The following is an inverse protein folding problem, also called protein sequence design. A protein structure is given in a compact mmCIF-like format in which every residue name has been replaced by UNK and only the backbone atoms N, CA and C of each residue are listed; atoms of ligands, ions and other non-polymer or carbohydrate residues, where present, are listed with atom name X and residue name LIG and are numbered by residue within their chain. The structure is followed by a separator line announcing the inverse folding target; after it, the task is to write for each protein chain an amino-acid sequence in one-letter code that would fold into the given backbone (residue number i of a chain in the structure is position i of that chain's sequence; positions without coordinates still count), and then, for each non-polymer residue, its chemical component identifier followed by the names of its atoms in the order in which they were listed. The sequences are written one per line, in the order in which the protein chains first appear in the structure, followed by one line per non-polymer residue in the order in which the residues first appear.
data_IF_325488491556
#
_entry.id   IF_325488491556
#
_cell.length_a   1.000
_cell.length_b   1.000
_cell.length_c   1.000
_cell.angle_alpha   90.00
_cell.angle_beta   90.00
_cell.angle_gamma   90.00
#
_symmetry.space_group_name_H-M   'P 1'
#
loop_
_entity.id
_entity.type
_entity.pdbx_description
1 polymer ?
#
# COMPACT_ATOMS: atom_id res chain seq x y z
N UNK A 1 -2.71 -5.83 31.59
CA UNK A 1 -3.77 -4.52 30.78
C UNK A 1 -4.35 -5.05 29.40
N UNK A 2 -5.39 -4.29 28.63
CA UNK A 2 -5.87 -4.49 27.46
C UNK A 2 -4.71 -4.13 26.20
N UNK A 3 -3.31 -3.71 26.63
CA UNK A 3 -2.34 -3.44 26.28
C UNK A 3 -1.65 -4.62 26.07
N UNK A 4 -1.10 -5.23 26.77
CA UNK A 4 -0.92 -5.95 27.31
C UNK A 4 -1.38 -7.70 26.51
N UNK A 5 -2.51 -7.36 26.39
CA UNK A 5 -3.14 -8.68 25.70
C UNK A 5 -3.15 -8.14 24.30
N UNK A 6 -2.92 -6.94 23.58
CA UNK A 6 -2.56 -6.92 22.46
C UNK A 6 -1.37 -7.00 21.72
N UNK A 7 -0.54 -6.68 22.78
CA UNK A 7 0.85 -6.84 22.19
C UNK A 7 1.64 -8.56 22.28
N UNK A 8 0.85 -9.56 23.18
CA UNK A 8 0.95 -10.40 23.02
C UNK A 8 0.51 -11.62 21.83
N UNK A 9 -0.07 -10.69 21.40
CA UNK A 9 -1.25 -11.43 20.19
C UNK A 9 -0.02 -11.06 18.57
N UNK A 10 0.75 -9.72 19.09
CA UNK A 10 1.50 -9.43 17.83
C UNK A 10 2.40 -10.30 17.51
N UNK A 11 2.77 -9.94 16.23
CA UNK A 11 4.23 -10.95 15.74
C UNK A 11 5.05 -10.20 14.77
N UNK A 12 6.36 -11.12 15.00
CA UNK A 12 7.05 -9.98 14.00
C UNK A 12 6.98 -8.94 12.44
N UNK A 13 5.66 -9.84 11.84
CA UNK A 13 5.58 -9.82 10.64
C UNK A 13 4.58 -8.81 11.17
N UNK A 14 3.68 -8.11 12.05
CA UNK A 14 2.76 -7.27 11.70
C UNK A 14 2.98 -5.84 10.85
N UNK A 15 2.13 -5.06 10.56
CA UNK A 15 2.15 -4.36 9.84
C UNK A 15 0.93 -2.92 9.80
N UNK A 16 1.02 -2.06 9.33
CA UNK A 16 0.03 -1.06 9.33
C UNK A 16 0.51 -0.93 7.72
N UNK A 17 -0.74 -0.75 7.13
CA UNK A 17 -0.87 -0.49 5.71
C UNK A 17 -1.70 0.75 5.69
N UNK A 18 -1.95 1.67 4.10
CA UNK A 18 -2.58 2.28 3.90
C UNK A 18 -2.30 2.33 2.46
N UNK A 19 -3.57 2.42 1.44
CA UNK A 19 -3.70 2.18 -0.13
C UNK A 19 -4.72 3.10 -0.32
N UNK A 20 -4.45 3.99 -1.09
CA UNK A 20 -5.50 4.99 -1.60
C UNK A 20 -5.63 5.24 -3.07
N UNK A 21 -6.23 4.91 -3.69
CA UNK A 21 -6.53 5.26 -5.22
C UNK A 21 -7.37 6.49 -5.35
N UNK A 22 -7.05 7.94 -6.35
CA UNK A 22 -7.97 8.72 -6.75
C UNK A 22 -7.72 8.63 -7.96
N UNK A 23 -8.55 8.11 -8.87
CA UNK A 23 -9.37 8.40 -9.91
C UNK A 23 -9.29 9.97 -10.46
N UNK A 24 -8.52 10.27 -11.34
CA UNK A 24 -8.60 12.03 -11.59
C UNK A 24 -9.44 12.27 -13.09
N UNK A 25 -8.77 11.01 -14.04
CA UNK A 25 -9.80 11.31 -15.14
C UNK A 25 -9.49 9.54 -15.84
N UNK A 26 -10.14 9.07 -16.68
CA UNK A 26 -10.24 7.92 -17.20
C UNK A 26 -10.71 8.32 -17.93
N UNK A 27 -10.54 7.94 -19.46
CA UNK A 27 -11.75 7.41 -20.71
C UNK A 27 -11.25 6.21 -21.71
N UNK A 28 -12.05 5.99 -22.19
CA UNK A 28 -11.68 4.56 -23.29
C UNK A 28 -12.89 4.61 -24.30
N UNK A 29 -12.40 4.41 -25.54
CA UNK A 29 -13.01 3.92 -26.85
C UNK A 29 -12.73 2.62 -27.57
N UNK A 30 -14.09 2.12 -28.34
CA UNK A 30 -13.64 1.02 -29.19
C UNK A 30 -13.29 1.69 -30.43
N UNK A 31 -12.00 1.27 -30.54
CA UNK A 31 -11.95 1.40 -32.57
C UNK A 31 -12.92 0.92 -33.21
N UNK A 32 -13.24 1.53 -34.77
CA UNK A 32 -13.76 1.14 -35.72
C UNK A 32 -13.03 0.33 -36.89
N UNK A 33 -13.64 -0.66 -36.76
CA UNK A 33 -12.84 -1.58 -38.26
C UNK A 33 -13.37 -3.19 -37.87
N UNK A 34 -12.87 -4.03 -38.57
CA UNK A 34 -13.26 -5.33 -38.71
C UNK A 34 -12.45 -5.64 -37.97
N UNK A 35 -11.53 -5.86 -36.85
CA UNK A 35 -10.88 -6.32 -35.83
C UNK A 35 -10.91 -5.07 -34.64
N UNK A 36 -12.09 -5.02 -33.79
CA UNK A 36 -11.88 -3.77 -33.43
C UNK A 36 -11.26 -3.76 -32.10
N UNK A 37 -10.35 -2.56 -31.51
CA UNK A 37 -9.20 -2.84 -30.48
C UNK A 37 -10.26 -1.25 -29.16
N UNK A 38 -9.86 -1.77 -28.07
CA UNK A 38 -10.71 -1.21 -27.38
C UNK A 38 -9.18 -0.24 -26.24
N UNK A 39 -9.39 0.76 -26.73
CA UNK A 39 -8.02 1.86 -26.00
C UNK A 39 -8.67 2.40 -24.95
N UNK A 40 -7.35 2.48 -24.37
CA UNK A 40 -7.94 3.67 -22.40
C UNK A 40 -6.92 4.00 -22.02
N UNK A 41 -7.55 5.22 -21.37
CA UNK A 41 -6.31 5.95 -21.11
C UNK A 41 -6.88 6.96 -20.05
N UNK A 42 -5.75 7.52 -19.11
CA UNK A 42 -6.35 8.12 -18.12
C UNK A 42 -5.25 9.01 -16.86
N UNK A 43 -5.19 9.26 -15.88
CA UNK A 43 -4.69 9.69 -14.85
C UNK A 43 -5.01 9.38 -13.49
N UNK A 44 -4.13 8.95 -12.24
CA UNK A 44 -4.58 8.55 -10.80
C UNK A 44 -3.80 8.75 -10.42
N UNK A 45 -4.38 9.04 -8.79
CA UNK A 45 -2.99 9.71 -7.37
C UNK A 45 -3.38 8.13 -6.85
N UNK A 46 -1.74 7.70 -6.40
CA UNK A 46 -2.02 6.53 -5.65
C UNK A 46 -0.77 6.92 -4.31
N UNK A 47 -1.51 6.40 -3.50
CA UNK A 47 -0.63 6.36 -1.84
C UNK A 47 -0.62 5.10 -1.65
N UNK A 48 0.70 4.97 -1.35
CA UNK A 48 0.75 3.40 -1.04
C UNK A 48 1.61 3.22 0.01
N UNK A 49 1.80 2.88 1.20
CA UNK A 49 2.16 3.11 2.59
C UNK A 49 2.10 2.00 3.39
N UNK A 50 3.41 1.14 3.62
CA UNK A 50 3.62 0.18 4.40
C UNK A 50 4.37 -0.07 5.32
N UNK A 51 4.62 0.01 6.81
CA UNK A 51 5.07 -0.03 8.08
C UNK A 51 4.91 -1.51 8.87
N UNK A 52 6.01 -2.18 8.80
CA UNK A 52 6.19 -3.22 9.82
C UNK A 52 6.58 -3.05 11.20
N UNK A 53 5.95 -2.98 12.37
CA UNK A 53 5.55 -2.90 13.67
C UNK A 53 5.96 -4.29 14.45
N UNK A 54 7.47 -4.93 14.29
CA UNK A 54 7.62 -6.26 15.44
C UNK A 54 7.29 -6.19 16.40
N UNK A 55 6.89 -7.04 17.30
CA UNK A 55 6.69 -7.42 18.43
C UNK A 55 7.43 -6.56 19.26
N UNK A 56 8.84 -6.69 19.32
CA UNK A 56 9.75 -6.66 20.05
C UNK A 56 9.62 -4.95 19.99
N UNK A 57 9.46 -4.66 19.25
CA UNK A 57 9.24 -3.11 18.96
C UNK A 57 8.19 -2.34 20.26
N UNK A 58 7.03 -2.99 19.96
CA UNK A 58 5.51 -2.73 20.41
C UNK A 58 5.94 -2.52 21.71
N UNK A 59 6.77 -3.85 22.60
CA UNK A 59 6.82 -4.17 23.49
C UNK A 59 7.69 -2.90 24.10
N UNK A 60 8.86 -2.82 23.42
CA UNK A 60 9.95 -1.47 24.17
C UNK A 60 8.91 -0.29 24.10
N UNK A 61 8.13 0.47 23.25
CA UNK A 61 7.89 1.08 22.97
C UNK A 61 6.58 1.82 23.75
N UNK A 62 5.33 0.56 24.24
CA UNK A 62 4.42 0.41 25.35
C UNK A 62 4.75 -0.09 26.20
N UNK A 63 5.29 -1.15 26.34
CA UNK A 63 5.74 -1.55 28.03
C UNK A 63 7.02 -1.52 28.56
N UNK A 64 7.56 -0.99 27.89
CA UNK A 64 8.76 -0.29 28.23
C UNK A 64 9.79 -1.96 27.94
N UNK A 65 11.47 -1.66 28.97
CA UNK A 65 12.16 -3.38 29.33
C UNK A 65 12.35 -3.27 30.65
N UNK A 66 11.37 -2.34 31.77
CA UNK A 66 12.01 -2.53 32.60
C UNK A 66 11.30 -4.40 33.54
N UNK A 67 10.50 -4.84 32.65
CA UNK A 67 10.37 -6.30 33.03
C UNK A 67 10.81 -7.29 32.31
N UNK A 68 11.65 -6.85 31.51
CA UNK A 68 12.48 -7.97 30.30
C UNK A 68 13.87 -7.53 30.19
N UNK A 69 14.69 -7.34 31.52
CA UNK A 69 16.04 -6.89 31.63
C UNK A 69 16.99 -8.41 30.61
N UNK A 70 17.78 -7.97 30.55
CA UNK A 70 18.69 -9.63 29.63
C UNK A 70 18.27 -9.49 28.52
N UNK A 71 16.76 -9.11 28.03
CA UNK A 71 16.23 -9.53 26.52
C UNK A 71 17.04 -8.60 25.85
N UNK A 72 17.33 -8.72 24.68
CA UNK A 72 17.42 -8.44 23.06
C UNK A 72 16.31 -7.94 22.42
N UNK A 73 16.33 -7.07 22.14
CA UNK A 73 14.91 -6.49 21.13
C UNK A 73 15.53 -6.16 19.48
N UNK A 74 15.01 -7.15 18.93
CA UNK A 74 15.80 -6.96 17.27
C UNK A 74 15.04 -5.78 16.63
N UNK A 75 16.00 -5.16 15.55
CA UNK A 75 15.15 -4.35 14.77
C UNK A 75 15.35 -4.86 13.26
N UNK A 76 15.84 -6.09 12.99
CA UNK A 76 16.22 -6.68 11.67
C UNK A 76 14.36 -7.06 10.89
N UNK A 77 13.46 -6.77 11.96
CA UNK A 77 11.80 -6.70 11.56
C UNK A 77 11.31 -5.38 11.47
N UNK A 78 11.64 -4.50 11.60
CA UNK A 78 11.44 -2.94 11.05
C UNK A 78 11.77 -3.05 9.74
N UNK A 79 10.75 -2.31 9.33
CA UNK A 79 10.64 -1.77 7.72
C UNK A 79 9.38 -1.31 7.00
N UNK A 80 9.97 0.28 6.16
CA UNK A 80 8.69 0.81 6.07
C UNK A 80 8.76 1.38 4.86
N UNK A 81 8.04 1.48 4.11
CA UNK A 81 7.57 2.06 2.56
C UNK A 81 6.60 3.09 2.45
N UNK A 82 6.12 3.87 1.82
CA UNK A 82 5.32 5.02 1.45
C UNK A 82 6.01 5.51 0.22
N UNK A 83 5.18 5.37 -0.39
CA UNK A 83 4.96 6.16 -1.93
C UNK A 83 3.73 6.64 -2.52
N UNK A 84 3.66 8.38 -3.06
CA UNK A 84 3.21 9.04 -3.43
C UNK A 84 3.13 9.57 -4.87
N UNK A 85 1.85 9.02 -5.95
CA UNK A 85 2.88 9.23 -7.45
C UNK A 85 1.54 9.59 -7.84
N UNK A 86 1.99 10.20 -9.34
CA UNK A 86 0.58 10.28 -9.76
C UNK A 86 1.26 9.54 -10.98
N UNK A 87 0.37 8.58 -11.40
CA UNK A 87 0.73 7.60 -12.47
C UNK A 87 -0.81 7.81 -13.55
N UNK A 88 0.01 7.72 -15.33
CA UNK A 88 -0.41 8.35 -16.16
C UNK A 88 -0.54 6.78 -16.79
N UNK A 89 -1.51 6.49 -17.66
CA UNK A 89 -1.57 5.16 -18.43
C UNK A 89 -2.55 5.80 -19.70
N UNK A 90 -1.74 4.06 -20.57
CA UNK A 90 -2.28 4.14 -21.89
C UNK A 90 -2.48 2.83 -22.05
N UNK A 91 -3.52 2.11 -22.51
CA UNK A 91 -3.55 0.51 -22.61
C UNK A 91 -4.67 0.31 -24.11
N UNK A 92 -4.55 -0.66 -24.53
CA UNK A 92 -4.86 -1.57 -25.80
C UNK A 92 -5.39 -3.30 -24.88
N UNK A 93 -6.67 -3.51 -25.44
CA UNK A 93 -7.29 -4.43 -25.59
C UNK A 93 -7.85 -5.09 -26.63
N UNK A 94 -7.39 -6.22 -27.14
CA UNK A 94 -7.79 -6.45 -28.25
C UNK A 94 -8.43 -8.45 -27.95
N UNK A 95 -9.51 -8.67 -28.56
CA UNK A 95 -10.05 -10.28 -28.76
C UNK A 95 -8.91 -10.87 -29.82
N UNK A 96 -8.15 -11.91 -29.51
CA UNK A 96 -7.00 -12.50 -30.29
C UNK A 96 -7.73 -13.41 -31.05
N UNK A 97 -8.78 -13.95 -30.29
CA UNK A 97 -9.19 -15.18 -30.71
C UNK A 97 -10.72 -15.28 -30.19
N UNK A 98 -11.89 -16.09 -30.83
CA UNK A 98 -13.04 -16.28 -30.36
C UNK A 98 -13.14 -16.65 -28.71
N UNK A 99 -12.07 -16.97 -27.83
CA UNK A 99 -12.40 -17.38 -26.92
C UNK A 99 -10.85 -16.43 -25.83
N UNK A 100 -9.84 -15.69 -26.74
CA UNK A 100 -8.72 -14.98 -25.30
C UNK A 100 -9.20 -13.85 -26.19
N UNK A 101 -9.30 -13.06 -25.28
CA UNK A 101 -8.66 -11.06 -25.24
C UNK A 101 -7.84 -11.31 -24.15
N UNK A 102 -6.49 -10.40 -24.85
CA UNK A 102 -5.43 -10.14 -24.02
C UNK A 102 -5.61 -8.16 -24.03
N UNK A 103 -4.76 -8.22 -23.32
CA UNK A 103 -4.44 -6.10 -23.30
C UNK A 103 -3.12 -6.16 -22.45
N UNK A 104 -2.49 -5.47 -23.10
CA UNK A 104 -1.34 -3.98 -22.38
C UNK A 104 -1.51 -2.88 -22.11
N UNK A 105 -1.22 -2.03 -21.04
CA UNK A 105 -1.25 -0.62 -20.41
C UNK A 105 -0.11 -0.63 -19.81
N UNK A 106 0.49 0.40 -20.82
CA UNK A 106 1.76 0.82 -20.40
C UNK A 106 1.76 2.44 -19.07
N UNK A 107 2.31 2.75 -18.58
CA UNK A 107 2.30 3.49 -17.15
C UNK A 107 3.53 3.98 -17.28
N UNK A 108 2.93 5.85 -17.23
CA UNK A 108 3.72 6.77 -16.85
C UNK A 108 3.91 7.42 -15.10
N UNK A 109 4.82 6.92 -14.55
CA UNK A 109 4.98 7.00 -12.78
C UNK A 109 5.95 8.60 -12.93
N UNK A 110 5.01 9.61 -11.77
CA UNK A 110 5.70 11.03 -11.64
C UNK A 110 5.10 10.90 -9.92
N UNK A 111 6.58 10.52 -9.52
CA UNK A 111 7.06 10.22 -7.70
C UNK A 111 6.89 12.01 -7.02
N UNK A 112 5.73 12.01 -6.01
CA UNK A 112 5.87 13.31 -5.54
C UNK A 112 6.87 13.49 -4.25
N UNK A 113 6.41 12.41 -3.59
CA UNK A 113 7.26 11.52 -2.47
C UNK A 113 7.91 10.16 -2.41
N UNK A 114 8.81 9.83 -1.96
CA UNK A 114 9.00 8.31 -1.15
C UNK A 114 10.07 8.34 -0.07
N UNK A 115 9.77 7.81 0.74
CA UNK A 115 10.24 6.78 1.88
C UNK A 115 10.38 5.47 1.60
N UNK A 116 11.84 4.91 1.73
CA UNK A 116 11.71 3.58 2.11
C UNK A 116 13.02 2.84 3.12
N UNK A 117 13.33 2.47 3.98
CA UNK A 117 14.33 1.71 3.96
C UNK A 117 14.58 0.05 3.82
N UNK A 118 15.59 0.48 3.25
CA UNK A 118 16.16 -0.52 2.93
C UNK A 118 17.51 -1.57 3.85
N UNK A 119 17.66 -0.80 5.01
CA UNK A 119 18.58 -1.59 5.93
C UNK A 119 18.04 -1.78 6.99
N UNK A 120 17.94 -2.63 7.95
CA UNK A 120 17.46 -2.18 9.17
C UNK A 120 17.82 -3.79 9.89
N UNK A 121 19.13 -3.22 10.48
CA UNK A 121 19.83 -4.17 11.69
C UNK A 121 19.99 -3.49 12.92
N UNK A 122 20.82 -4.73 13.82
CA UNK A 122 20.84 -3.62 15.10
C UNK A 122 19.65 -4.62 16.47
N UNK A 123 20.18 -4.55 17.76
CA UNK A 123 19.51 -4.94 18.71
C UNK A 123 19.63 -3.91 20.07
N UNK A 124 18.78 -3.73 20.67
CA UNK A 124 18.67 -3.28 21.85
C UNK A 124 18.38 -3.78 22.80
N UNK A 125 19.30 -3.97 24.16
CA UNK A 125 18.97 -4.47 25.32
C UNK A 125 19.45 -3.98 26.43
N UNK A 126 19.00 -4.33 27.64
CA UNK A 126 19.36 -3.42 28.50
C UNK A 126 19.82 -4.98 29.92
N UNK A 127 20.94 -4.28 30.52
CA UNK A 127 21.50 -5.22 31.15
C UNK A 127 21.41 -4.66 32.95
N UNK A 128 21.77 -5.48 34.13
CA UNK A 128 21.97 -5.10 35.45
C UNK A 128 23.73 -5.15 35.62
N UNK A 129 24.02 -3.68 35.79
CA UNK A 129 25.51 -3.59 35.92
C UNK A 129 26.06 -3.32 37.96
N UNK A 130 26.17 -4.75 37.99
CA UNK A 130 26.98 -5.31 39.18
C UNK A 130 28.21 -4.04 39.93
N UNK A 131 27.98 -3.19 40.87
CA UNK A 131 29.00 -3.06 41.40
C UNK A 131 29.15 -0.98 40.87
N UNK A 132 28.18 -0.47 40.29
CA UNK A 132 27.99 0.76 39.86
C UNK A 132 27.21 1.54 40.62
N UNK A 133 26.96 3.04 40.39
CA UNK A 133 26.10 3.75 40.63
C UNK A 133 24.41 3.78 40.26
N UNK A 134 24.86 3.37 38.45
CA UNK A 134 23.76 3.23 37.69
C UNK A 134 23.78 1.68 37.62
N UNK A 135 22.63 1.23 37.84
CA UNK A 135 21.97 0.08 38.30
C UNK A 135 21.79 -0.81 36.80
N UNK A 136 21.45 0.01 35.62
CA UNK A 136 21.29 -0.72 34.42
C UNK A 136 21.83 0.22 33.51
N UNK A 137 22.51 -0.49 32.68
CA UNK A 137 23.23 -0.57 31.39
C UNK A 137 22.26 -0.86 30.17
N UNK A 138 22.15 0.37 28.78
CA UNK A 138 21.81 0.43 28.29
C UNK A 138 22.47 0.02 26.58
N UNK A 139 22.66 -0.91 25.63
CA UNK A 139 23.47 -0.91 24.61
C UNK A 139 22.12 -1.20 23.39
N UNK A 140 23.02 -0.29 22.82
CA UNK A 140 22.29 -0.62 21.53
C UNK A 140 23.62 -1.30 20.25
N UNK A 141 23.67 -2.55 19.69
CA UNK A 141 24.28 -3.39 19.15
C UNK A 141 24.19 -3.71 17.56
N UNK A 142 25.46 -3.51 16.87
CA UNK A 142 25.39 -3.86 15.45
C UNK A 142 24.41 -2.88 14.63
N UNK A 143 24.41 -1.86 14.95
CA UNK A 143 23.16 -0.28 13.93
C UNK A 143 23.65 -0.90 12.82
N UNK A 144 22.95 -0.78 12.03
CA UNK A 144 23.34 -0.60 10.80
C UNK A 144 21.89 -0.15 9.83
N UNK A 145 21.45 1.00 9.68
CA UNK A 145 20.29 1.50 9.42
C UNK A 145 20.63 2.14 7.94
N UNK A 146 19.81 1.63 6.88
CA UNK A 146 19.68 2.67 5.95
C UNK A 146 18.49 3.19 5.69
N UNK A 147 18.06 4.64 5.54
CA UNK A 147 16.29 5.31 4.89
C UNK A 147 16.60 5.85 3.33
N UNK A 148 15.89 5.47 2.34
CA UNK A 148 16.19 6.81 1.18
C UNK A 148 15.03 7.50 1.63
N UNK A 149 15.62 8.77 0.88
CA UNK A 149 13.92 9.83 0.91
C UNK A 149 14.13 9.96 -0.47
N UNK A 150 13.08 10.61 -1.25
CA UNK A 150 12.62 11.83 -1.93
C UNK A 150 11.83 12.45 -2.00
N UNK A 151 11.73 13.82 -2.70
CA UNK A 151 10.92 14.95 -2.60
C UNK A 151 10.41 15.52 -1.10
N UNK A 152 11.60 15.53 -0.64
CA UNK A 152 11.56 15.77 1.17
C UNK A 152 12.60 17.48 0.78
N UNK A 153 13.39 17.25 0.52
CA UNK A 153 14.59 18.09 0.96
C UNK A 153 14.27 19.84 0.83
N UNK A 154 13.84 19.57 -0.85
CA UNK A 154 12.79 20.58 -1.42
C UNK A 154 11.71 21.47 -0.67
N UNK A 155 11.06 20.60 0.30
CA UNK A 155 10.11 21.36 0.95
C UNK A 155 10.27 21.74 1.93
N UNK A 156 11.37 21.57 2.97
CA UNK A 156 11.84 22.39 4.29
C UNK A 156 11.89 23.22 3.78
N UNK A 157 11.19 24.55 5.00
CA UNK A 157 11.07 25.70 5.58
C UNK A 157 10.00 26.50 4.57
N UNK A 158 9.56 25.52 3.85
CA UNK A 158 8.17 25.89 2.59
C UNK A 158 7.19 26.29 3.33
N UNK A 159 6.33 27.43 2.96
CA UNK A 159 5.27 27.31 3.45
C UNK A 159 3.93 26.74 2.62
N UNK A 160 2.71 26.06 3.20
CA UNK A 160 1.71 25.30 2.90
C UNK A 160 1.66 25.46 1.50
N UNK A 161 1.10 27.28 1.11
CA UNK A 161 0.73 27.00 -0.36
C UNK A 161 1.72 27.02 -1.17
N UNK A 162 3.36 27.08 -0.71
CA UNK A 162 4.41 26.64 -2.04
C UNK A 162 4.82 25.19 -1.80
N UNK A 163 4.45 24.53 -0.77
CA UNK A 163 3.93 23.12 -0.68
C UNK A 163 3.42 22.78 -2.02
N UNK A 164 1.82 23.05 -1.68
CA UNK A 164 0.88 22.82 -2.66
C UNK A 164 1.35 22.78 -3.96
N UNK A 165 2.02 24.07 -4.66
CA UNK A 165 2.17 24.46 -5.58
C UNK A 165 3.14 23.33 -6.16
N UNK A 166 4.38 22.95 -4.99
CA UNK A 166 5.21 22.51 -5.74
C UNK A 166 5.04 20.90 -5.65
N UNK A 167 4.39 20.12 -5.01
CA UNK A 167 3.54 19.03 -5.20
C UNK A 167 2.56 18.86 -6.72
N UNK A 168 2.02 19.76 -6.58
CA UNK A 168 0.83 19.98 -7.94
C UNK A 168 1.80 19.92 -9.42
N UNK A 169 3.39 20.44 -9.05
CA UNK A 169 3.97 20.81 -10.72
C UNK A 169 4.93 19.23 -10.09
N UNK A 170 4.95 18.46 -9.10
CA UNK A 170 5.45 17.27 -9.13
C UNK A 170 4.58 16.39 -9.81
N UNK A 171 3.25 16.67 -9.72
CA UNK A 171 2.23 15.62 -10.06
C UNK A 171 2.19 15.89 -11.76
N UNK A 172 2.23 16.69 -12.03
CA UNK A 172 2.26 16.81 -13.47
C UNK A 172 3.39 16.96 -14.24
N UNK A 173 4.33 15.74 -13.72
CA UNK A 173 5.54 15.35 -14.58
C UNK A 173 6.95 15.49 -14.13
N UNK A 174 6.79 17.09 -13.08
CA UNK A 174 7.94 17.71 -12.96
C UNK A 174 8.75 16.86 -11.40
N UNK A 175 7.81 15.49 -11.29
CA UNK A 175 8.64 14.56 -10.05
C UNK A 175 9.48 13.57 -10.35
N UNK A 176 9.90 12.51 -9.93
CA UNK A 176 11.10 11.50 -10.25
C UNK A 176 10.14 10.73 -10.62
N UNK A 177 10.52 10.82 -12.72
CA UNK A 177 10.16 9.55 -13.32
C UNK A 177 10.33 8.36 -13.23
N UNK A 178 9.12 7.34 -13.83
CA UNK A 178 9.00 5.83 -13.55
C UNK A 178 8.19 5.39 -15.20
N UNK A 179 8.79 4.32 -15.08
CA UNK A 179 8.20 3.68 -16.27
C UNK A 179 7.13 2.28 -15.51
N UNK A 180 5.94 1.85 -16.16
CA UNK A 180 5.60 0.51 -16.33
C UNK A 180 4.83 -0.23 -17.13
N UNK A 181 4.90 -1.34 -16.87
CA UNK A 181 3.38 -2.15 -17.53
C UNK A 181 2.37 -2.67 -16.52
N UNK A 182 1.25 -3.38 -17.36
CA UNK A 182 0.14 -4.03 -17.28
C UNK A 182 0.49 -4.81 -18.16
N UNK A 183 -0.32 -6.09 -17.74
CA UNK A 183 -0.51 -7.07 -18.73
C UNK A 183 -1.81 -8.59 -17.90
N UNK A 184 -2.59 -8.67 -18.85
CA UNK A 184 -3.63 -9.40 -18.72
C UNK A 184 -4.61 -10.44 -19.79
N UNK A 185 -5.19 -10.68 -19.49
CA UNK A 185 -5.88 -11.81 -20.34
C UNK A 185 -7.25 -12.19 -20.23
N UNK A 186 -8.18 -12.76 -20.73
CA UNK A 186 -9.21 -12.66 -20.01
C UNK A 186 -9.28 -14.59 -21.22
N UNK A 187 -9.64 -15.50 -20.88
CA UNK A 187 -9.78 -16.84 -21.17
C UNK A 187 -11.58 -16.94 -21.04
N UNK A 188 -12.44 -17.52 -22.60
CA UNK A 188 -13.35 -18.27 -22.43
C UNK A 188 -13.22 -19.62 -22.68
N UNK A 189 -13.49 -20.35 -21.84
CA UNK A 189 -13.68 -21.82 -22.27
C UNK A 189 -14.67 -22.25 -22.69
N UNK A 190 -16.07 -22.01 -21.85
CA UNK A 190 -17.26 -21.63 -22.72
C UNK A 190 -18.18 -20.98 -22.52
N UNK A 191 -19.51 -20.68 -22.53
CA UNK A 191 -20.88 -19.23 -22.90
C UNK A 191 -20.69 -19.25 -20.78
N UNK A 192 -20.45 -20.08 -20.04
CA UNK A 192 -20.25 -19.65 -19.15
C UNK A 192 -18.90 -19.90 -17.82
N UNK A 193 -18.16 -20.53 -18.22
CA UNK A 193 -16.88 -20.36 -17.82
C UNK A 193 -15.74 -19.90 -18.08
N UNK A 194 -15.01 -18.62 -17.49
CA UNK A 194 -14.27 -18.17 -18.14
C UNK A 194 -12.95 -17.74 -16.99
N UNK A 195 -11.95 -17.64 -17.51
CA UNK A 195 -10.59 -17.05 -16.55
C UNK A 195 -10.26 -15.66 -16.63
N UNK A 196 -9.58 -14.86 -16.00
CA UNK A 196 -9.15 -13.91 -15.98
C UNK A 196 -7.37 -13.72 -15.36
N UNK A 197 -6.71 -13.40 -15.86
CA UNK A 197 -5.10 -13.13 -15.00
C UNK A 197 -4.76 -12.31 -15.88
N UNK A 198 -4.12 -11.07 -14.88
CA UNK A 198 -3.33 -9.90 -14.43
C UNK A 198 -1.95 -9.83 -13.67
N UNK A 199 -1.15 -9.46 -14.63
CA UNK A 199 0.22 -8.68 -13.68
C UNK A 199 0.39 -7.29 -13.80
N UNK A 200 0.28 -6.76 -12.60
CA UNK A 200 -0.01 -5.16 -12.61
C UNK A 200 1.29 -4.31 -11.72
N UNK A 201 1.64 -3.52 -12.27
CA UNK A 201 2.52 -2.28 -12.04
C UNK A 201 4.29 -3.17 -12.29
N UNK A 202 4.44 -3.69 -13.24
CA UNK A 202 6.10 -4.01 -13.42
C UNK A 202 6.29 -3.08 -14.17
N UNK A 203 7.03 -2.26 -13.13
CA UNK A 203 7.93 -1.56 -13.61
C UNK A 203 8.77 -0.75 -12.37
N UNK A 204 9.57 0.37 -12.26
CA UNK A 204 10.30 1.03 -11.88
C UNK A 204 10.74 2.79 -11.94
N UNK A 205 10.58 3.20 -10.54
CA UNK A 205 10.81 4.79 -10.69
C UNK A 205 12.47 5.39 -10.35
N UNK A 206 12.90 6.18 -11.39
CA UNK A 206 14.16 6.14 -11.16
C UNK A 206 14.01 7.84 -10.41
N UNK A 207 14.84 8.10 -9.07
CA UNK A 207 14.84 8.65 -7.81
C UNK A 207 16.03 9.68 -8.26
N UNK A 208 16.14 10.53 -8.99
CA UNK A 208 17.63 11.60 -9.39
C UNK A 208 17.45 12.80 -8.28
N UNK A 209 16.30 13.22 -8.04
CA UNK A 209 15.62 14.29 -8.30
C UNK A 209 15.43 14.22 -6.67
N UNK A 210 15.91 15.41 -6.05
CA UNK A 210 15.58 15.91 -4.83
C UNK A 210 15.88 14.62 -3.38
N UNK A 211 16.56 13.87 -3.64
CA UNK A 211 17.25 12.42 -3.46
C UNK A 211 18.13 12.31 -1.95
N UNK A 212 18.03 11.75 -0.46
CA UNK A 212 18.82 11.66 0.48
C UNK A 212 18.84 10.22 0.80
N UNK A 213 19.89 9.72 1.17
CA UNK A 213 20.45 8.46 1.56
C UNK A 213 20.60 8.55 3.29
N UNK A 214 20.13 8.38 4.25
CA UNK A 214 20.47 8.26 5.27
C UNK A 214 21.05 7.19 5.72
N UNK A 215 22.45 6.90 6.36
CA UNK A 215 23.04 5.98 7.28
C UNK A 215 23.66 6.41 8.21
N UNK A 216 22.31 4.98 9.43
CA UNK A 216 23.51 5.34 10.92
C UNK A 216 24.02 3.84 11.06
N UNK A 217 25.28 4.08 11.47
CA UNK A 217 25.54 2.57 11.97
C UNK A 217 27.01 2.78 13.12
N UNK A 218 26.72 1.72 13.96
CA UNK A 218 27.46 2.14 15.20
C UNK A 218 26.67 0.94 16.09
N UNK A 219 27.59 0.81 17.79
CA UNK A 219 27.38 0.56 18.75
C UNK A 219 27.28 1.50 19.57
N UNK A 220 26.20 1.92 20.43
CA UNK A 220 26.57 2.53 21.61
C UNK A 220 26.07 1.86 23.26
N UNK A 221 26.85 2.29 23.72
CA UNK A 221 26.46 1.80 25.55
C UNK A 221 26.34 3.03 26.38
N UNK A 222 24.88 3.18 26.41
CA UNK A 222 24.49 4.34 27.61
C UNK A 222 24.70 3.37 29.03
N UNK A 223 25.49 3.95 29.75
CA UNK A 223 25.89 3.70 31.33
C UNK A 223 25.29 4.34 32.16
N UNK A 224 24.61 5.33 32.10
CA UNK A 224 24.25 6.58 33.14
C UNK A 224 23.93 7.65 31.98
N UNK A 225 23.26 8.58 32.86
CA UNK A 225 23.02 9.65 32.62
C UNK A 225 23.75 10.73 33.45
N UNK A 226 25.33 11.36 33.02
CA UNK A 226 25.26 12.66 33.85
C UNK A 226 24.29 13.50 34.42
N UNK A 227 24.13 13.75 35.41
CA UNK A 227 22.92 14.64 35.95
C UNK A 227 23.99 16.24 36.55
N UNK A 228 24.04 16.81 35.14
CA UNK A 228 24.69 18.50 35.37
C UNK A 228 23.87 18.86 36.06
N UNK A 229 24.21 19.84 37.27
CA UNK A 229 23.45 20.83 37.94
C UNK A 229 23.57 21.87 37.13
N UNK A 230 23.44 22.80 36.03
CA UNK A 230 23.96 24.06 35.76
C UNK A 230 23.61 25.22 37.14
N UNK A 231 24.47 26.13 36.60
CA UNK A 231 23.92 27.52 37.43
C UNK A 231 22.45 27.70 37.10
N UNK A 232 22.09 28.70 37.71
CA UNK A 232 20.28 29.11 37.05
C UNK A 232 20.65 30.61 37.12
N UNK A 233 20.22 30.91 35.58
CA UNK A 233 20.56 32.52 35.29
C UNK A 233 18.70 32.78 34.72
N UNK A 234 18.25 33.72 35.61
CA UNK A 234 16.52 33.97 35.83
C UNK A 234 15.88 32.82 36.18
N UNK A 235 16.18 32.35 36.95
CA UNK A 235 15.56 30.55 37.05
C UNK A 235 15.33 29.67 36.26
N UNK A 236 16.37 29.62 34.99
CA UNK A 236 16.61 28.90 33.83
C UNK A 236 17.78 28.64 34.35
N UNK A 237 18.19 26.96 33.35
CA UNK A 237 19.85 26.41 33.40
C UNK A 237 20.34 26.90 32.45
N UNK A 238 21.64 27.22 32.62
CA UNK A 238 22.71 28.04 31.91
C UNK A 238 22.82 27.33 30.63
N UNK A 239 22.99 26.16 31.45
CA UNK A 239 22.67 24.86 30.08
C UNK A 239 22.29 23.38 30.20
N UNK A 240 21.82 23.27 29.71
CA UNK A 240 20.59 21.92 29.19
C UNK A 240 21.30 21.04 30.15
N UNK A 241 20.17 19.92 31.01
CA UNK A 241 20.93 18.79 31.94
C UNK A 241 21.08 18.05 31.30
N UNK A 242 20.91 17.92 29.64
CA UNK A 242 21.43 16.51 29.13
C UNK A 242 22.12 16.60 27.81
N UNK A 243 22.97 18.25 27.46
CA UNK A 243 23.54 18.39 26.24
C UNK A 243 24.50 17.50 25.85
N UNK A 244 25.11 16.62 26.87
CA UNK A 244 26.31 15.65 26.42
C UNK A 244 25.98 14.14 25.86
N UNK A 245 24.28 14.09 26.05
CA UNK A 245 23.49 12.60 25.94
C UNK A 245 23.69 12.71 23.92
N UNK A 246 23.17 13.72 23.82
CA UNK A 246 22.66 13.95 22.23
C UNK A 246 24.12 13.43 21.93
N UNK A 247 24.99 14.63 21.62
CA UNK A 247 26.55 14.85 21.25
C UNK A 247 27.44 13.22 21.64
N UNK A 248 27.37 13.03 22.58
CA UNK A 248 27.76 11.77 22.82
C UNK A 248 27.47 10.10 21.56
N UNK A 249 25.82 10.19 21.65
CA UNK A 249 25.19 9.25 20.77
C UNK A 249 25.11 10.02 19.30
N UNK A 250 25.44 10.48 18.94
CA UNK A 250 26.03 11.20 17.58
C UNK A 250 27.42 11.02 17.26
N UNK A 251 28.13 10.91 18.08
CA UNK A 251 29.32 10.48 17.97
C UNK A 251 29.47 9.24 17.82
N UNK A 252 28.99 8.21 18.34
CA UNK A 252 29.22 6.73 18.66
C UNK A 252 28.48 6.15 17.19
N UNK A 253 26.94 7.07 16.70
CA UNK A 253 26.15 6.25 16.07
C UNK A 253 25.95 7.77 15.13
N UNK A 254 27.33 7.81 13.96
CA UNK A 254 27.11 9.27 13.54
C UNK A 254 25.84 8.60 12.39
N UNK A 255 24.79 9.99 11.69
CA UNK A 255 24.24 10.17 10.15
C UNK A 255 24.60 10.53 9.23
N UNK A 256 25.09 9.18 9.04
CA UNK A 256 25.56 9.90 7.44
C UNK A 256 24.50 10.57 6.05
N UNK A 257 24.41 11.54 5.64
CA UNK A 257 24.13 11.52 4.41
C UNK A 257 24.13 11.64 3.67
N UNK A 258 23.72 11.15 2.42
CA UNK A 258 24.20 11.08 1.16
C UNK A 258 23.10 11.64 -0.38
N UNK A 259 23.71 12.64 -1.15
CA UNK A 259 22.36 12.97 -2.22
C UNK A 259 23.01 12.04 -3.11
N UNK A 260 22.24 10.58 -3.24
CA UNK A 260 22.51 9.44 -4.24
C UNK A 260 21.25 9.18 -4.91
N UNK A 261 20.97 9.38 -6.27
CA UNK A 261 20.02 8.61 -7.14
C UNK A 261 20.11 7.00 -6.66
N UNK A 262 18.15 6.49 -6.99
CA UNK A 262 18.10 5.29 -6.65
C UNK A 262 17.25 4.52 -7.94
N UNK A 263 17.13 3.50 -7.64
CA UNK A 263 16.09 3.00 -8.47
C UNK A 263 14.96 2.26 -7.55
N UNK A 264 13.88 2.22 -7.76
CA UNK A 264 13.21 1.57 -6.69
C UNK A 264 12.13 1.01 -7.67
N UNK A 265 11.85 -0.21 -7.69
CA UNK A 265 10.59 -1.17 -7.94
C UNK A 265 9.63 -0.97 -7.66
N UNK A 266 8.70 -1.38 -8.21
CA UNK A 266 7.29 -1.01 -7.90
C UNK A 266 6.56 -2.52 -7.39
N UNK A 267 5.82 -2.54 -6.27
CA UNK A 267 5.00 -3.50 -5.49
C UNK A 267 4.08 -4.38 -7.23
N UNK A 268 4.77 -5.21 -7.14
CA UNK A 268 4.16 -5.92 -8.73
C UNK A 268 2.74 -6.57 -7.96
N UNK A 269 1.48 -6.53 -8.34
CA UNK A 269 0.62 -7.36 -8.42
C UNK A 269 0.38 -8.18 -9.36
N UNK A 270 -0.21 -9.36 -8.46
CA UNK A 270 -0.60 -10.69 -9.80
C UNK A 270 -2.19 -10.81 -9.12
N UNK A 271 -2.89 -11.06 -10.15
CA UNK A 271 -4.44 -11.49 -10.28
C UNK A 271 -4.59 -12.65 -10.95
N UNK A 272 -5.70 -13.49 -10.26
CA UNK A 272 -6.33 -14.55 -11.00
C UNK A 272 -7.64 -14.53 -10.51
N UNK A 273 -8.66 -15.04 -11.48
CA UNK A 273 -10.03 -15.11 -11.13
C UNK A 273 -10.53 -16.33 -12.22
N UNK A 274 -11.19 -16.84 -11.51
CA UNK A 274 -12.24 -17.96 -12.54
C UNK A 274 -13.85 -17.81 -12.08
N UNK A 275 -14.59 -17.62 -13.16
CA UNK A 275 -16.00 -17.09 -12.92
C UNK A 275 -17.10 -18.11 -13.74
N UNK A 276 -18.13 -18.40 -12.96
CA UNK A 276 -19.08 -18.90 -13.38
C UNK A 276 -20.21 -18.50 -13.48
N UNK A 277 -20.69 -18.08 -14.52
CA UNK A 277 -22.13 -17.70 -15.07
C UNK A 277 -22.98 -18.62 -15.21
N UNK A 278 -24.26 -18.02 -14.41
CA UNK A 278 -25.67 -19.25 -14.87
C UNK A 278 -26.48 -18.59 -13.77
N UNK A 279 -27.76 -19.63 -14.56
CA UNK A 279 -29.39 -19.18 -14.41
C UNK A 279 -29.64 -18.46 -15.86
N UNK A 280 -31.14 -17.92 -15.68
CA UNK A 280 -31.51 -17.06 -16.80
C UNK A 280 -30.41 -16.21 -17.60
N UNK A 281 -30.90 -15.55 -18.92
CA UNK A 281 -30.74 -14.47 -18.87
C UNK A 281 -30.79 -13.04 -18.81
N UNK A 282 -30.39 -12.30 -18.56
CA UNK A 282 -30.50 -10.69 -18.40
C UNK A 282 -31.23 -10.02 -19.28
N UNK A 283 -32.68 -9.46 -19.05
CA UNK A 283 -33.69 -9.14 -19.61
C UNK A 283 -34.43 -10.12 -20.36
N UNK A 284 -34.37 -11.39 -20.18
CA UNK A 284 -35.20 -12.38 -20.94
C UNK A 284 -36.43 -12.61 -20.36
N UNK A 285 -37.19 -11.97 -20.33
CA UNK A 285 -38.84 -12.08 -20.74
C UNK A 285 -39.78 -12.95 -21.33
N UNK A 286 -39.10 -13.74 -21.75
CA UNK A 286 -39.45 -14.60 -22.77
C UNK A 286 -39.96 -14.25 -24.13
N UNK A 287 -39.94 -13.25 -24.45
CA UNK A 287 -39.67 -12.55 -25.55
C UNK A 287 -38.56 -12.56 -26.36
N UNK A 288 -38.72 -13.09 -28.12
CA UNK A 288 -37.36 -13.39 -28.73
C UNK A 288 -37.18 -11.65 -29.69
N UNK A 289 -35.88 -11.16 -28.83
CA UNK A 289 -35.34 -9.94 -28.55
C UNK A 289 -34.30 -9.94 -29.84
N UNK A 290 -35.04 -9.83 -31.08
CA UNK A 290 -33.70 -9.71 -32.40
C UNK A 290 -32.89 -9.20 -32.66
N UNK A 291 -32.67 -7.77 -31.32
CA UNK A 291 -31.99 -6.59 -31.56
C UNK A 291 -30.11 -6.72 -30.67
N UNK A 292 -30.14 -7.99 -30.21
CA UNK A 292 -28.80 -8.19 -29.96
C UNK A 292 -27.74 -8.46 -31.27
N UNK A 293 -27.09 -7.31 -31.47
CA UNK A 293 -25.99 -7.04 -32.50
C UNK A 293 -24.76 -7.69 -31.47
N UNK A 294 -24.43 -9.04 -31.43
CA UNK A 294 -22.85 -9.50 -30.87
C UNK A 294 -22.58 -9.17 -29.57
N UNK A 295 -23.63 -8.57 -28.62
CA UNK A 295 -23.16 -8.33 -27.15
C UNK A 295 -23.75 -9.73 -26.44
N UNK A 296 -22.75 -10.38 -25.49
CA UNK A 296 -23.00 -11.37 -24.81
C UNK A 296 -24.03 -11.40 -23.90
N UNK A 297 -24.91 -11.29 -23.97
CA UNK A 297 -25.95 -11.70 -22.89
C UNK A 297 -25.37 -12.05 -21.43
N UNK A 298 -25.39 -10.77 -20.42
CA UNK A 298 -25.05 -11.54 -18.97
C UNK A 298 -26.20 -12.54 -18.63
N UNK A 299 -25.63 -13.51 -17.73
CA UNK A 299 -26.74 -14.70 -17.20
C UNK A 299 -26.92 -13.52 -15.53
N UNK A 300 -28.33 -13.87 -15.30
CA UNK A 300 -28.52 -13.25 -13.98
C UNK A 300 -27.51 -13.24 -11.89
N UNK A 301 -26.78 -14.63 -12.30
CA UNK A 301 -25.53 -15.38 -11.56
C UNK A 301 -24.60 -15.00 -12.06
N UNK A 302 -23.55 -15.01 -10.91
CA UNK A 302 -22.12 -15.14 -11.30
C UNK A 302 -21.53 -15.77 -10.19
N UNK A 303 -20.64 -16.42 -9.75
CA UNK A 303 -19.96 -16.98 -8.73
C UNK A 303 -18.47 -17.12 -9.00
N UNK A 304 -17.64 -17.42 -8.04
CA UNK A 304 -16.60 -17.09 -8.56
C UNK A 304 -15.12 -17.50 -7.63
N UNK A 305 -13.96 -17.40 -7.78
CA UNK A 305 -13.04 -18.02 -7.00
C UNK A 305 -11.81 -16.51 -7.78
N UNK A 306 -11.47 -15.80 -6.64
CA UNK A 306 -10.17 -14.78 -7.08
C UNK A 306 -9.11 -14.73 -6.11
N UNK A 307 -8.20 -15.05 -6.87
CA UNK A 307 -6.57 -14.81 -6.18
C UNK A 307 -6.45 -13.82 -6.66
N UNK A 308 -5.46 -12.83 -5.35
CA UNK A 308 -4.39 -11.87 -5.29
C UNK A 308 -3.34 -12.01 -4.72
N UNK A 309 -2.14 -11.47 -5.29
CA UNK A 309 -0.79 -11.13 -4.46
C UNK A 309 -0.46 -10.19 -4.90
N UNK A 310 0.58 -9.53 -3.68
CA UNK A 310 1.31 -8.28 -4.01
C UNK A 310 2.72 -8.21 -3.56
N UNK A 311 3.33 -8.20 -4.12
CA UNK A 311 4.85 -8.20 -3.63
C UNK A 311 5.45 -6.94 -2.05
N UNK A 312 5.61 -7.09 -1.31
CA UNK A 312 5.85 -6.13 -0.10
C UNK A 312 7.39 -6.28 0.22
N UNK A 313 7.88 -5.29 0.77
CA UNK A 313 9.43 -5.01 1.05
C UNK A 313 9.83 -6.48 2.15
N UNK A 314 8.97 -7.22 2.83
CA UNK A 314 8.75 -8.52 3.50
C UNK A 314 8.26 -9.33 3.68
N UNK A 315 8.21 -9.75 2.15
CA UNK A 315 8.03 -10.96 0.93
C UNK A 315 6.41 -10.43 0.63
N UNK A 316 5.56 -11.74 0.34
CA UNK A 316 3.97 -11.80 -0.58
C UNK A 316 3.39 -12.01 0.53
N UNK A 317 2.73 -10.97 -0.03
CA UNK A 317 0.99 -11.26 0.69
C UNK A 317 0.11 -11.56 -0.13
N UNK A 318 -0.67 -11.92 0.32
CA UNK A 318 -1.51 -13.13 -0.81
C UNK A 318 -3.10 -12.98 -0.27
N UNK A 319 -4.42 -12.93 -1.30
CA UNK A 319 -5.69 -13.02 -0.48
C UNK A 319 -6.41 -14.08 -1.63
N UNK A 320 -7.28 -14.64 -0.87
CA UNK A 320 -8.00 -15.46 -1.73
C UNK A 320 -9.43 -15.11 -1.40
N UNK A 321 -10.52 -14.78 -2.63
CA UNK A 321 -11.87 -14.19 -2.31
C UNK A 321 -12.60 -15.37 -3.34
N UNK A 322 -13.81 -16.03 -2.17
CA UNK A 322 -15.09 -16.89 -3.11
C UNK A 322 -15.68 -15.09 -3.35
N UNK A 323 -16.33 -14.97 -4.12
CA UNK A 323 -17.83 -14.26 -4.36
C UNK A 323 -19.02 -14.92 -5.37
N UNK A 324 -20.19 -14.30 -5.01
CA UNK A 324 -20.97 -14.33 -5.64
C UNK A 324 -21.63 -12.85 -5.95
N UNK A 325 -22.31 -12.80 -7.12
CA UNK A 325 -22.74 -11.72 -7.80
C UNK A 325 -24.49 -12.20 -8.65
N UNK A 326 -25.33 -10.65 -8.06
CA UNK A 326 -26.67 -11.29 -8.45
C UNK A 326 -27.33 -10.00 -9.34
N UNK A 327 -27.55 -9.98 -10.61
CA UNK A 327 -28.11 -9.10 -11.24
C UNK A 327 -29.59 -8.84 -11.21
N UNK A 328 -29.90 -7.57 -11.43
CA UNK A 328 -31.22 -7.78 -11.19
C UNK A 328 -31.86 -6.61 -12.18
N UNK A 329 -32.07 -7.13 -13.02
CA UNK A 329 -31.97 -6.59 -14.72
C UNK A 329 -30.67 -5.99 -15.51
N UNK A 330 -30.92 -5.33 -16.26
CA UNK A 330 -29.76 -4.52 -16.48
C UNK A 330 -29.41 -3.32 -15.63
N UNK A 331 -30.13 -2.93 -14.44
CA UNK A 331 -29.87 -1.39 -13.62
C UNK A 331 -28.99 -1.91 -12.66
N UNK A 332 -29.04 -2.87 -11.48
CA UNK A 332 -28.56 -3.14 -10.50
C UNK A 332 -28.28 -4.56 -10.60
N UNK A 333 -26.90 -4.32 -10.19
CA UNK A 333 -26.05 -5.96 -9.59
C UNK A 333 -25.46 -5.77 -8.01
N UNK A 334 -26.31 -6.98 -7.21
CA UNK A 334 -25.26 -6.78 -6.07
C UNK A 334 -24.01 -7.88 -5.71
N UNK A 335 -22.76 -7.42 -5.62
CA UNK A 335 -21.69 -8.96 -5.06
C UNK A 335 -21.55 -8.71 -3.24
N UNK A 336 -21.67 -9.71 -3.38
CA UNK A 336 -20.69 -10.55 -2.01
C UNK A 336 -19.76 -11.23 -2.12
N UNK A 337 -18.70 -10.66 -1.14
CA UNK A 337 -17.34 -11.18 -1.21
C UNK A 337 -16.84 -11.89 0.45
N UNK A 338 -15.91 -13.32 0.66
CA UNK A 338 -15.59 -14.06 1.21
C UNK A 338 -14.22 -14.13 0.91
N UNK A 339 -13.44 -13.46 1.82
CA UNK A 339 -11.74 -12.85 1.93
C UNK A 339 -10.98 -13.41 2.49
N UNK A 340 -10.33 -14.79 2.23
CA UNK A 340 -9.34 -14.88 3.21
C UNK A 340 -7.61 -14.35 2.60
N UNK A 341 -7.46 -13.20 3.68
CA UNK A 341 -6.20 -12.76 3.53
C UNK A 341 -5.26 -13.01 4.71
N UNK A 342 -3.70 -12.11 4.38
CA UNK A 342 -3.01 -12.51 5.39
C UNK A 342 -3.39 -11.45 6.75
N UNK A 343 -4.35 -11.14 6.89
CA UNK A 343 -4.53 -10.26 8.11
C UNK A 343 -6.00 -10.60 8.82
N UNK A 344 -6.61 -11.67 7.99
CA UNK A 344 -7.62 -12.02 8.67
C UNK A 344 -8.67 -13.18 7.52
N UNK A 345 -8.97 -14.21 8.04
CA UNK A 345 -9.53 -15.09 7.93
C UNK A 345 -11.30 -14.75 7.73
N UNK A 346 -11.73 -13.73 8.23
CA UNK A 346 -12.96 -13.46 8.56
C UNK A 346 -13.74 -11.86 7.63
N UNK A 347 -13.36 -11.78 6.43
CA UNK A 347 -13.44 -10.94 6.04
C UNK A 347 -14.40 -10.72 4.65
N UNK A 348 -15.62 -10.06 5.22
CA UNK A 348 -16.85 -10.29 4.23
C UNK A 348 -17.46 -8.76 4.31
N UNK A 349 -17.32 -8.73 2.34
CA UNK A 349 -17.53 -7.41 1.93
C UNK A 349 -18.99 -7.89 0.99
N UNK A 350 -19.22 -6.32 0.44
CA UNK A 350 -20.31 -6.14 -0.58
C UNK A 350 -20.44 -5.14 -1.34
N UNK A 351 -20.71 -5.58 -2.32
CA UNK A 351 -20.78 -3.86 -4.10
C UNK A 351 -21.60 -4.13 -4.60
N UNK A 352 -22.34 -2.73 -4.53
CA UNK A 352 -23.24 -2.42 -5.42
C UNK A 352 -23.13 -1.58 -6.61
N UNK A 353 -23.58 -2.32 -7.89
CA UNK A 353 -23.32 -1.37 -9.16
C UNK A 353 -24.68 -1.27 -9.35
N UNK A 354 -24.88 0.29 -9.62
CA UNK A 354 -26.11 0.88 -10.65
C UNK A 354 -25.76 1.27 -11.73
N UNK A 355 -26.90 0.99 -12.78
CA UNK A 355 -27.02 1.57 -14.37
C UNK A 355 -28.10 2.27 -14.46
N UNK A 356 -27.88 3.36 -15.24
CA UNK A 356 -29.00 4.65 -14.95
C UNK A 356 -28.99 5.23 -16.31
N UNK A 357 -29.43 5.52 -17.28
CA UNK A 357 -29.48 6.15 -18.91
C UNK A 357 -28.06 6.23 -19.09
N UNK A 358 -26.85 5.37 -18.93
CA UNK A 358 -25.33 5.62 -19.90
C UNK A 358 -24.52 5.94 -18.32
N UNK A 359 -24.96 6.34 -16.67
CA UNK A 359 -24.43 6.47 -15.54
C UNK A 359 -24.41 5.35 -14.65
N UNK A 360 -23.09 4.80 -14.95
CA UNK A 360 -23.11 3.59 -13.52
C UNK A 360 -21.83 4.90 -12.62
N UNK A 361 -22.48 3.87 -11.25
CA UNK A 361 -22.62 4.14 -10.58
C UNK A 361 -21.82 2.99 -9.33
N UNK A 362 -21.27 2.59 -8.76
CA UNK A 362 -20.51 1.55 -7.84
C UNK A 362 -20.00 2.20 -6.20
N UNK A 363 -20.59 1.14 -5.44
CA UNK A 363 -20.04 1.59 -4.44
C UNK A 363 -19.48 0.11 -3.51
N UNK A 364 -18.42 -0.20 -2.85
CA UNK A 364 -18.17 -1.32 -2.76
C UNK A 364 -17.28 -1.36 -1.19
N UNK A 365 -17.61 -2.40 -0.37
CA UNK A 365 -17.32 -2.43 1.26
C UNK A 365 -16.63 -3.67 1.37
N UNK A 366 -15.29 -3.84 2.00
CA UNK A 366 -14.89 -5.07 2.70
C UNK A 366 -14.89 -5.07 3.83
N UNK A 367 -14.74 -6.24 4.86
CA UNK A 367 -14.65 -6.13 6.21
C UNK A 367 -15.99 -5.80 6.75
N UNK A 368 -17.41 -5.67 6.48
CA UNK A 368 -18.54 -5.39 6.92
C UNK A 368 -18.86 -5.52 8.12
N UNK A 369 -18.66 -6.85 8.78
CA UNK A 369 -18.72 -7.55 9.96
C UNK A 369 -17.48 -6.40 11.31
N UNK A 370 -16.65 -5.96 10.74
CA UNK A 370 -15.82 -4.89 11.60
C UNK A 370 -15.77 -3.60 11.71
N UNK A 371 -16.64 -2.65 10.42
CA UNK A 371 -17.20 -1.75 10.07
C UNK A 371 -18.39 -1.49 11.49
N UNK A 372 -18.75 -1.41 12.54
CA UNK A 372 -18.87 -1.33 13.55
C UNK A 372 -17.99 -0.67 14.62
N UNK A 373 -17.30 -1.36 14.77
CA UNK A 373 -15.97 -0.65 15.73
C UNK A 373 -14.89 -0.70 14.46
N UNK A 374 -14.50 0.54 14.40
CA UNK A 374 -13.05 0.49 13.65
C UNK A 374 -12.04 0.32 14.38
N UNK A 375 -11.62 0.32 15.78
CA UNK A 375 -10.66 0.46 16.22
C UNK A 375 -10.12 -1.04 16.65
N UNK A 376 -10.98 -1.90 16.50
CA UNK A 376 -11.05 -3.53 16.48
C UNK A 376 -10.81 -4.05 15.28
N UNK A 377 -10.93 -3.14 14.11
CA UNK A 377 -11.20 -3.56 12.63
C UNK A 377 -9.89 -4.21 12.55
N UNK A 378 -9.42 -5.75 11.52
CA UNK A 378 -7.78 -5.49 11.18
C UNK A 378 -7.48 -4.70 9.87
N UNK A 379 -9.17 -4.87 9.32
CA UNK A 379 -8.69 -3.82 8.14
C UNK A 379 -9.93 -3.17 7.54
N UNK A 380 -10.21 -2.44 6.51
CA UNK A 380 -11.09 -1.80 6.24
C UNK A 380 -11.13 -0.98 5.24
N UNK A 381 -11.92 -1.08 3.76
CA UNK A 381 -11.56 -1.17 2.18
C UNK A 381 -12.98 0.06 2.14
N UNK A 382 -13.04 0.84 1.29
CA UNK A 382 -14.29 1.69 0.55
C UNK A 382 -14.12 2.00 -1.01
N UNK A 383 -14.71 1.30 -1.64
CA UNK A 383 -14.56 2.15 -2.97
C UNK A 383 -15.87 2.69 -3.35
N UNK A 384 -15.63 4.03 -4.05
CA UNK A 384 -16.60 4.19 -4.78
C UNK A 384 -16.31 5.04 -5.99
N UNK A 385 -17.25 5.01 -7.44
CA UNK A 385 -17.04 5.69 -8.42
C UNK A 385 -18.06 6.10 -9.13
N UNK A 386 -17.58 6.40 -10.28
CA UNK A 386 -18.97 7.13 -11.31
C UNK A 386 -18.22 6.72 -12.45
N UNK A 387 -18.78 6.55 -13.66
CA UNK A 387 -18.26 6.30 -14.71
C UNK A 387 -19.70 6.77 -15.84
N UNK A 388 -19.27 7.90 -17.02
CA UNK A 388 -20.50 7.96 -17.85
C UNK A 388 -20.07 7.00 -19.43
N UNK A 389 -21.30 6.72 -19.78
CA UNK A 389 -20.56 5.57 -21.44
C UNK A 389 -21.54 6.52 -21.91
N UNK A 390 -20.63 7.13 -23.00
CA UNK A 390 -21.46 7.90 -24.29
C UNK A 390 -21.71 6.51 -25.32
N UNK A 391 -23.19 7.20 -25.98
CA UNK A 391 -23.28 5.66 -26.95
C UNK A 391 -23.58 6.16 -28.42
#
# INVERSE_FOLDING_TARGET
TKISNTISKLSSRDFFTVNQQLDVLNFGWLSKGLEPMYFSGGMYQELDAIAYFPKDIAILALEGNREYIGKAYDFNDISARADLLTVYHFGVNKQVSKKLTAGVRLKLYSSLISVSSTRNKGAFKTTVREGSANIYEHTVTDLDVEVRTSGFISLDGLEPSQVSKKLLGRALLGGNLGIGIDAGITYQFDNELSLTASVLDLGAIFHTKDTELYKAKGDYTLDGIELIFPELENGEPTIPYYDNLEDDITREIPVDTLNTGYTQLRPTKINAALHYDFGRFVGDNGGCNCKNNGTKQKRVSQAGVQYFSIFRPRGLQLAGTLYYTRRFGNTLSIKTTYTLDSYSAKNIGAGMFLNIAGVNLFLAADNLLQMSNLAKANSVSLQVGLNYILN
#
